data_IF_037171376248
#
_entry.id   IF_037171376248
#
_cell.length_a   1.000
_cell.length_b   1.000
_cell.length_c   1.000
_cell.angle_alpha   90.00
_cell.angle_beta   90.00
_cell.angle_gamma   90.00
#
_symmetry.space_group_name_H-M   'P 1'
#
loop_
_entity.id
_entity.type
_entity.pdbx_description
1 polymer ?
#
# COMPACT_ATOMS: atom_id res chain seq x y z
N UNK A 1 -6.31 -10.53 3.65
CA UNK A 1 -6.99 -9.41 4.30
C UNK A 1 -6.52 -8.05 5.22
N UNK A 2 -6.69 -8.81 6.66
CA UNK A 2 -6.39 -7.89 7.82
C UNK A 2 -4.59 -7.40 7.61
N UNK A 3 -3.99 -8.26 7.10
CA UNK A 3 -2.58 -7.45 6.63
C UNK A 3 -2.15 -6.87 5.46
N UNK A 4 -3.27 -7.28 5.01
CA UNK A 4 -3.37 -6.17 3.49
C UNK A 4 -3.63 -5.23 3.64
N UNK A 5 -4.80 -5.14 4.26
CA UNK A 5 -5.29 -3.54 4.50
C UNK A 5 -4.39 -2.62 5.47
N UNK A 6 -3.72 -3.43 6.42
CA UNK A 6 -2.57 -3.11 7.51
C UNK A 6 -1.37 -2.19 6.32
N UNK A 7 -0.93 -3.14 5.23
CA UNK A 7 -0.14 -2.24 4.20
C UNK A 7 -0.40 -1.39 3.53
N UNK A 8 -2.02 -1.52 2.96
CA UNK A 8 -2.02 -0.05 2.48
C UNK A 8 -2.56 0.90 3.22
N UNK A 9 -2.81 0.83 4.29
CA UNK A 9 -3.06 2.18 5.11
C UNK A 9 -1.43 2.73 5.69
N UNK A 10 -0.54 2.06 5.52
CA UNK A 10 0.99 2.17 5.65
C UNK A 10 1.59 2.94 4.07
N UNK A 11 1.01 2.65 2.99
CA UNK A 11 1.45 2.85 1.39
C UNK A 11 0.54 4.41 2.08
N UNK A 12 -0.13 4.70 2.32
CA UNK A 12 -1.28 5.86 2.55
C UNK A 12 -0.14 6.81 2.94
N UNK A 13 0.52 6.80 3.97
CA UNK A 13 0.90 7.39 5.55
C UNK A 13 2.16 7.60 4.42
N UNK A 14 3.19 6.91 3.78
CA UNK A 14 4.03 6.97 3.08
C UNK A 14 3.99 7.88 2.07
N UNK A 15 3.14 7.65 1.37
CA UNK A 15 3.19 8.69 0.46
C UNK A 15 2.99 9.81 0.80
N UNK A 16 2.39 10.74 1.87
CA UNK A 16 2.49 11.72 2.17
C UNK A 16 3.67 11.87 3.05
N UNK A 17 3.92 11.10 3.41
CA UNK A 17 5.57 11.36 4.37
C UNK A 17 6.65 12.04 3.08
N UNK A 18 6.21 11.14 2.28
CA UNK A 18 7.28 11.38 0.97
C UNK A 18 7.06 13.21 0.54
N UNK A 19 5.74 13.52 0.34
CA UNK A 19 5.44 14.52 -0.28
C UNK A 19 5.92 15.90 0.89
N UNK A 20 5.70 15.68 2.38
CA UNK A 20 5.68 16.57 3.24
C UNK A 20 7.18 16.56 3.71
N UNK A 21 8.13 15.51 3.80
CA UNK A 21 9.43 15.47 4.42
C UNK A 21 10.40 15.98 3.17
N UNK A 22 10.21 15.15 2.00
CA UNK A 22 11.29 15.21 1.02
C UNK A 22 11.15 16.57 0.16
N UNK A 23 9.54 16.61 -0.16
CA UNK A 23 9.21 17.35 -0.94
C UNK A 23 10.03 19.09 -0.88
N UNK A 24 10.04 19.95 0.28
CA UNK A 24 9.98 21.08 0.54
C UNK A 24 11.94 21.37 0.54
N UNK A 25 12.24 20.34 1.00
CA UNK A 25 14.19 20.09 1.41
C UNK A 25 14.97 19.92 -0.33
N UNK A 26 13.87 19.30 -0.86
CA UNK A 26 14.52 18.85 -2.33
C UNK A 26 14.38 19.86 -3.80
N UNK A 27 13.44 20.55 -3.35
CA UNK A 27 13.00 21.26 -5.05
C UNK A 27 12.25 20.52 -6.15
N UNK A 28 11.72 20.07 -5.60
CA UNK A 28 10.66 18.55 -6.30
C UNK A 28 10.05 19.07 -7.30
N UNK A 29 10.08 18.84 -8.53
CA UNK A 29 9.09 19.16 -9.51
C UNK A 29 7.38 19.19 -9.01
N UNK A 30 6.49 19.89 -9.73
CA UNK A 30 4.86 19.15 -9.34
C UNK A 30 5.20 18.17 -9.82
N UNK A 31 4.83 17.62 -10.71
CA UNK A 31 4.74 16.27 -10.75
C UNK A 31 5.44 14.77 -9.93
N UNK A 32 6.40 15.00 -9.06
CA UNK A 32 6.51 14.44 -7.84
C UNK A 32 5.34 14.42 -7.00
N UNK A 33 4.31 15.64 -6.75
CA UNK A 33 3.53 16.14 -5.61
C UNK A 33 2.28 15.40 -6.41
N UNK A 34 2.19 15.19 -7.81
CA UNK A 34 0.75 14.97 -7.86
C UNK A 34 0.91 13.05 -8.66
N UNK A 35 2.19 12.89 -8.78
CA UNK A 35 2.30 11.08 -8.76
C UNK A 35 1.81 10.93 -7.02
N UNK A 36 2.80 11.39 -6.12
CA UNK A 36 2.33 11.03 -4.83
C UNK A 36 0.88 11.32 -4.10
N UNK A 37 0.42 12.01 -4.35
CA UNK A 37 -1.24 12.39 -4.30
C UNK A 37 -2.10 11.30 -4.93
N UNK A 38 -1.72 11.01 -6.01
CA UNK A 38 -2.52 9.97 -6.92
C UNK A 38 -2.44 8.67 -6.19
N UNK A 39 -1.58 8.15 -5.80
CA UNK A 39 -0.78 6.99 -5.52
C UNK A 39 -1.88 6.60 -4.34
N UNK A 40 -1.81 7.85 -3.39
CA UNK A 40 -2.15 8.10 -2.08
C UNK A 40 -3.72 7.84 -2.30
N UNK A 41 -4.62 8.09 -2.87
CA UNK A 41 -5.69 7.99 -3.12
C UNK A 41 -6.25 6.99 -3.92
N UNK A 42 -5.42 5.90 -4.84
CA UNK A 42 -5.28 4.51 -5.36
C UNK A 42 -5.09 3.91 -3.93
N UNK A 43 -4.06 3.99 -2.60
CA UNK A 43 -4.18 3.17 -1.39
C UNK A 43 -5.03 3.02 -0.75
N UNK A 44 -5.77 4.87 -0.68
CA UNK A 44 -7.18 4.85 0.06
C UNK A 44 -8.59 4.16 -0.27
N UNK A 45 -8.58 3.59 -1.79
CA UNK A 45 -9.33 2.89 -2.05
C UNK A 45 -9.04 1.14 -2.33
N UNK A 46 -8.07 0.80 -1.70
CA UNK A 46 -7.04 -0.71 -1.67
C UNK A 46 -7.57 -0.52 -0.13
N UNK A 47 -7.49 0.32 0.69
CA UNK A 47 -7.55 -0.01 1.83
C UNK A 47 -9.22 -0.06 2.06
N UNK A 48 -9.81 0.74 1.78
CA UNK A 48 -11.24 1.06 1.84
C UNK A 48 -11.72 -0.35 1.54
N UNK A 49 -11.64 -0.84 0.31
CA UNK A 49 -12.18 -2.36 -0.33
C UNK A 49 -11.85 -3.36 0.74
N UNK A 50 -10.22 -3.18 1.24
CA UNK A 50 -10.09 -4.26 2.48
C UNK A 50 -10.79 -4.27 3.61
N UNK A 51 -11.00 -3.63 4.38
CA UNK A 51 -11.44 -2.53 5.35
C UNK A 51 -13.07 -3.15 5.11
N UNK A 52 -13.49 -2.64 4.77
CA UNK A 52 -15.08 -2.58 4.33
C UNK A 52 -15.07 -4.35 4.28
N UNK A 53 -14.34 -4.82 3.82
CA UNK A 53 -14.60 -6.72 3.06
C UNK A 53 -14.12 -7.22 4.30
N UNK A 54 -13.71 -7.11 5.83
CA UNK A 54 -13.44 -7.40 6.89
C UNK A 54 -14.85 -7.69 7.86
N UNK A 55 -15.41 -6.41 7.33
CA UNK A 55 -16.58 -6.64 8.32
C UNK A 55 -17.74 -7.65 7.52
N UNK A 56 -18.12 -8.18 6.86
CA UNK A 56 -18.43 -9.57 6.08
C UNK A 56 -18.18 -11.06 7.13
N UNK A 57 -17.02 -10.48 7.66
CA UNK A 57 -16.33 -11.90 8.22
C UNK A 57 -16.35 -11.28 9.82
N UNK A 58 -17.41 -10.94 9.97
CA UNK A 58 -16.94 -10.31 11.72
C UNK A 58 -16.14 -9.65 12.22
N UNK A 59 -14.72 -8.78 11.74
CA UNK A 59 -14.01 -8.32 12.17
C UNK A 59 -13.65 -7.36 11.41
N UNK A 60 -13.04 -6.05 12.23
CA UNK A 60 -12.44 -4.75 11.37
C UNK A 60 -10.73 -4.52 11.76
N UNK A 61 -10.58 -3.23 10.38
CA UNK A 61 -9.23 -3.35 11.19
C UNK A 61 -8.58 -2.55 12.07
N UNK A 62 -7.60 -3.42 12.84
CA UNK A 62 -6.59 -2.77 13.88
C UNK A 62 -7.55 -4.28 15.11
N UNK A 63 -8.46 -4.96 14.61
CA UNK A 63 -8.98 -5.76 15.54
C UNK A 63 -7.61 -6.94 16.04
N UNK A 64 -6.57 -6.98 15.24
CA UNK A 64 -5.42 -7.43 15.56
C UNK A 64 -4.16 -6.47 15.51
N UNK A 65 -3.34 -7.14 16.34
CA UNK A 65 -1.52 -6.33 16.15
C UNK A 65 -1.40 -6.46 14.69
N UNK A 66 -0.57 -4.83 14.31
CA UNK A 66 0.24 -4.81 12.87
C UNK A 66 1.08 -5.13 13.31
N UNK A 67 2.27 -5.16 11.95
CA UNK A 67 3.58 -5.26 12.13
C UNK A 67 4.28 -4.14 11.72
N UNK A 68 5.51 -3.81 12.26
CA UNK A 68 6.18 -2.48 11.85
C UNK A 68 7.17 -2.74 10.69
N UNK A 69 7.36 -3.08 9.77
CA UNK A 69 8.65 -3.96 9.20
C UNK A 69 8.88 -2.86 8.04
N UNK A 70 7.59 -2.31 7.55
CA UNK A 70 7.54 -0.94 6.41
C UNK A 70 7.67 0.29 7.56
N UNK A 71 7.39 0.71 8.52
CA UNK A 71 8.29 1.64 8.95
C UNK A 71 9.45 1.71 9.68
N UNK A 72 9.73 0.87 10.02
CA UNK A 72 10.89 0.01 10.17
C UNK A 72 12.00 1.05 9.11
N UNK A 73 11.61 0.23 7.90
CA UNK A 73 12.62 0.94 6.58
C UNK A 73 12.42 2.45 6.82
N UNK A 74 11.17 3.04 6.34
CA UNK A 74 10.79 4.22 6.87
C UNK A 74 11.84 5.20 7.77
N UNK A 75 12.03 4.75 8.68
CA UNK A 75 12.83 5.50 9.54
C UNK A 75 13.98 4.97 9.43
N UNK A 76 14.33 4.08 8.75
CA UNK A 76 16.15 4.00 8.51
C UNK A 76 16.74 4.69 7.68
N UNK A 77 15.50 5.46 6.61
CA UNK A 77 16.21 5.97 5.20
C UNK A 77 15.12 7.21 5.29
N UNK A 78 14.65 7.99 6.97
CA UNK A 78 14.10 9.20 6.48
C UNK A 78 15.30 10.52 6.40
N UNK A 79 16.31 10.41 6.09
CA UNK A 79 17.08 11.48 5.80
C UNK A 79 17.37 11.20 4.73
N UNK A 80 17.03 10.37 3.99
CA UNK A 80 17.80 9.92 2.37
C UNK A 80 16.43 9.68 1.33
N UNK A 81 16.63 10.47 0.52
CA UNK A 81 15.32 10.50 -0.23
C UNK A 81 15.30 9.59 -1.77
N UNK A 82 16.91 9.13 -1.91
CA UNK A 82 16.93 7.83 -2.82
C UNK A 82 16.82 7.34 -2.15
N UNK A 83 17.57 6.69 -0.56
CA UNK A 83 17.31 5.35 0.32
C UNK A 83 15.91 4.88 0.48
N UNK A 84 15.14 5.92 1.00
CA UNK A 84 13.68 5.85 0.65
C UNK A 84 13.03 5.31 -0.68
N UNK A 85 13.00 6.05 -1.79
CA UNK A 85 12.26 5.57 -2.80
C UNK A 85 13.05 4.29 -3.24
N UNK A 86 14.83 3.70 -3.38
CA UNK A 86 14.53 2.46 -3.46
C UNK A 86 14.31 1.39 -2.13
N UNK A 87 14.30 1.41 -1.57
CA UNK A 87 13.93 0.46 -0.19
C UNK A 87 12.04 0.59 -0.43
N UNK A 88 11.62 1.22 0.06
CA UNK A 88 10.10 1.46 0.35
C UNK A 88 9.81 1.00 -1.42
N UNK A 89 9.43 2.14 -1.90
CA UNK A 89 8.48 2.26 -3.17
C UNK A 89 9.07 1.34 -4.09
N UNK A 90 10.31 1.09 -4.30
CA UNK A 90 11.08 0.42 -5.27
C UNK A 90 10.84 -1.50 -4.89
N UNK A 91 11.48 -1.68 -3.68
CA UNK A 91 11.36 -2.61 -3.09
C UNK A 91 10.60 -3.47 -2.28
N UNK A 92 9.75 -2.89 -1.22
CA UNK A 92 8.32 -3.53 -0.58
C UNK A 92 7.07 -3.67 -1.18
N UNK A 93 6.94 -2.44 -2.37
CA UNK A 93 5.90 -2.24 -3.04
C UNK A 93 5.22 -3.71 -3.79
N UNK A 94 7.00 -3.27 -4.97
CA UNK A 94 7.05 -4.45 -5.58
C UNK A 94 7.22 -6.06 -5.05
N UNK A 95 7.12 -6.27 -3.80
CA UNK A 95 7.47 -7.41 -3.47
C UNK A 95 5.46 -7.78 -2.72
N UNK A 96 5.12 -6.59 -2.69
CA UNK A 96 3.08 -6.78 -2.92
C UNK A 96 2.93 -7.82 -4.09
N UNK A 97 3.37 -7.02 -5.33
CA UNK A 97 2.89 -7.57 -6.53
C UNK A 97 3.30 -9.71 -6.65
N UNK A 98 4.50 -9.64 -5.97
CA UNK A 98 5.19 -11.38 -5.77
C UNK A 98 4.09 -12.06 -5.51
N UNK A 99 3.15 -11.55 -3.91
CA UNK A 99 2.14 -12.10 -3.61
C UNK A 99 0.87 -12.45 -3.81
N UNK A 100 0.56 -11.47 -5.05
CA UNK A 100 -1.24 -11.93 -5.41
C UNK A 100 -1.45 -12.57 -6.15
N UNK A 101 -0.49 -13.40 -7.24
CA UNK A 101 -1.01 -15.13 -7.59
C UNK A 101 -1.24 -15.76 -6.48
N UNK A 102 -0.46 -15.82 -5.53
CA UNK A 102 -0.54 -16.60 -4.44
C UNK A 102 -2.34 -16.16 -3.54
N UNK A 103 -2.54 -15.14 -3.60
CA UNK A 103 -3.93 -14.50 -3.07
C UNK A 103 -4.43 -14.72 -3.68
N UNK A 104 -4.77 -15.07 -5.34
CA UNK A 104 -6.19 -14.91 -5.99
C UNK A 104 -5.76 -16.45 -5.83
N UNK A 105 -5.09 -17.27 -5.99
CA UNK A 105 -5.15 -19.03 -5.90
C UNK A 105 -5.97 -19.49 -4.74
N UNK A 106 -5.94 -18.45 -3.60
CA UNK A 106 -6.42 -18.52 -2.05
C UNK A 106 -7.97 -17.84 -2.53
N UNK A 107 -8.69 -17.19 -3.07
CA UNK A 107 -9.28 -16.27 -3.00
C UNK A 107 -10.49 -17.38 -3.78
N UNK A 108 -9.99 -17.71 -5.43
CA UNK A 108 -10.38 -18.52 -5.96
C UNK A 108 -10.71 -19.86 -5.30
N UNK A 109 -10.07 -20.54 -4.53
CA UNK A 109 -10.21 -21.83 -3.77
C UNK A 109 -11.06 -21.46 -3.01
N UNK A 110 -11.37 -20.45 -2.35
CA UNK A 110 -12.64 -20.16 -1.56
C UNK A 110 -14.06 -19.63 -2.02
N UNK A 111 -14.26 -19.80 -3.63
CA UNK A 111 -15.05 -19.10 -4.54
C UNK A 111 -15.23 -17.66 -4.03
N UNK A 112 -14.44 -16.57 -3.66
CA UNK A 112 -14.86 -15.46 -2.88
C UNK A 112 -14.72 -14.48 -3.97
N UNK A 113 -15.57 -14.49 -4.95
CA UNK A 113 -15.81 -13.79 -6.20
C UNK A 113 -15.77 -12.40 -5.92
N UNK A 114 -16.23 -11.82 -4.49
CA UNK A 114 -16.01 -10.36 -4.38
C UNK A 114 -14.78 -9.86 -4.07
N UNK A 115 -14.48 -10.52 -3.41
CA UNK A 115 -12.95 -10.17 -3.21
C UNK A 115 -11.67 -10.23 -4.22
N UNK A 116 -11.84 -11.33 -5.49
CA UNK A 116 -11.48 -11.29 -6.61
C UNK A 116 -11.48 -9.75 -7.21
N UNK A 117 -12.91 -9.28 -7.36
CA UNK A 117 -13.03 -8.50 -8.24
C UNK A 117 -11.99 -7.58 -7.97
N UNK A 118 -12.25 -6.87 -6.30
CA UNK A 118 -11.70 -5.61 -6.41
C UNK A 118 -10.12 -6.22 -6.46
N UNK A 119 -9.61 -7.10 -5.93
CA UNK A 119 -8.20 -7.78 -6.11
C UNK A 119 -7.65 -7.72 -7.24
N UNK A 120 -8.31 -7.60 -8.57
CA UNK A 120 -7.71 -7.72 -9.84
C UNK A 120 -7.81 -5.96 -10.21
N UNK A 121 -8.72 -5.32 -9.67
CA UNK A 121 -8.82 -3.91 -9.28
C UNK A 121 -7.85 -3.19 -9.21
N UNK A 122 -7.71 -3.43 -7.99
CA UNK A 122 -6.55 -2.84 -7.48
C UNK A 122 -4.63 -3.31 -7.71
N UNK A 123 -4.42 -4.47 -8.40
CA UNK A 123 -3.51 -4.84 -8.77
C UNK A 123 -3.23 -4.60 -10.11
N UNK A 124 -4.09 -3.94 -10.87
CA UNK A 124 -4.15 -2.49 -12.00
C UNK A 124 -3.20 -1.66 -11.90
N UNK A 125 -4.08 -0.75 -10.97
CA UNK A 125 -3.41 0.70 -10.19
C UNK A 125 -2.06 -0.21 -9.62
N UNK A 126 -1.76 -0.99 -9.25
CA UNK A 126 -0.20 -0.94 -8.09
C UNK A 126 0.78 -1.41 -9.61
N UNK A 127 0.85 -1.93 -10.69
CA UNK A 127 1.52 -1.73 -11.88
C UNK A 127 1.90 -0.43 -12.25
N UNK A 128 1.67 0.40 -11.73
CA UNK A 128 1.40 2.19 -11.80
C UNK A 128 2.06 2.58 -10.94
N UNK A 129 2.34 2.18 -9.52
CA UNK A 129 2.91 2.75 -8.79
C UNK A 129 4.00 3.12 -9.22
#
# INVERSE_FOLDING_TARGET
MRSVAHAESYAIDLMWDMICRFGPSNDMPRSFYDDFVRIALEESRHFTSWATRLLDFDSFYGDLPGHDGLWDSAADTADDVLARLALVHLVHEARGLDTYPMAVARFTKCRDDTTLTFMAKNHAEEVTH
#
